data_IF_506217499420
#
_entry.id   IF_506217499420
#
_cell.length_a   1.000
_cell.length_b   1.000
_cell.length_c   1.000
_cell.angle_alpha   90.00
_cell.angle_beta   90.00
_cell.angle_gamma   90.00
#
_symmetry.space_group_name_H-M   'P 1'
#
loop_
_entity.id
_entity.type
_entity.pdbx_description
1 polymer ?
#
# COMPACT_ATOMS: atom_id res chain seq x y z
N UNK A 1 23.31 -12.18 -4.67
CA UNK A 1 23.02 -10.42 -5.13
C UNK A 1 21.97 -10.21 -6.39
N UNK A 2 21.15 -9.30 -5.94
CA UNK A 2 20.12 -8.85 -7.03
C UNK A 2 20.26 -7.74 -6.95
N UNK A 3 20.60 -7.22 -8.46
CA UNK A 3 20.87 -5.70 -8.60
C UNK A 3 19.40 -5.18 -9.28
N UNK A 4 18.85 -3.90 -8.80
CA UNK A 4 17.56 -3.31 -8.91
C UNK A 4 18.26 -1.78 -9.64
N UNK A 5 17.48 -1.97 -10.61
CA UNK A 5 18.26 -0.50 -11.68
C UNK A 5 16.55 -0.18 -11.90
N UNK A 6 16.39 1.26 -12.17
CA UNK A 6 15.24 2.11 -12.79
C UNK A 6 15.05 1.50 -14.15
N UNK A 7 13.65 1.29 -14.98
CA UNK A 7 13.92 1.08 -16.50
C UNK A 7 13.79 2.42 -17.03
N UNK A 8 13.71 3.15 -16.74
CA UNK A 8 13.66 4.23 -17.78
C UNK A 8 15.03 4.91 -17.64
N UNK A 9 16.06 5.20 -16.88
CA UNK A 9 17.24 5.67 -16.52
C UNK A 9 18.44 4.65 -17.17
N UNK A 10 18.41 3.37 -16.30
CA UNK A 10 18.67 2.06 -16.41
C UNK A 10 20.11 2.20 -14.90
N UNK A 11 19.78 3.44 -14.18
CA UNK A 11 20.61 3.82 -13.29
C UNK A 11 20.19 2.86 -11.89
N UNK A 12 21.10 2.18 -11.27
CA UNK A 12 21.25 1.00 -10.02
C UNK A 12 20.36 1.98 -8.91
N UNK A 13 19.41 1.52 -8.43
CA UNK A 13 18.78 1.88 -7.66
C UNK A 13 19.02 1.19 -6.15
N UNK A 14 19.93 -0.46 -6.53
CA UNK A 14 20.00 -0.85 -5.19
C UNK A 14 20.75 -2.32 -5.00
N UNK A 15 21.83 -2.84 -4.41
CA UNK A 15 21.84 -4.25 -4.48
C UNK A 15 21.59 -5.25 -3.50
N UNK A 16 21.40 -6.07 -3.52
CA UNK A 16 20.41 -6.53 -2.27
C UNK A 16 20.74 -8.16 -2.56
N UNK A 17 20.85 -8.80 -1.23
CA UNK A 17 21.10 -10.09 -1.10
C UNK A 17 20.17 -10.83 -1.70
N UNK A 18 19.83 -11.71 -2.68
CA UNK A 18 18.90 -12.43 -2.83
C UNK A 18 18.33 -13.40 -2.03
N UNK A 19 18.97 -13.64 -0.97
CA UNK A 19 18.77 -15.10 -0.04
C UNK A 19 17.39 -14.13 1.07
N UNK A 20 17.50 -13.52 1.34
CA UNK A 20 16.47 -12.92 1.87
C UNK A 20 14.70 -12.22 1.26
N UNK A 21 14.83 -12.55 0.13
CA UNK A 21 13.98 -11.70 -0.27
C UNK A 21 13.36 -13.12 -1.45
N UNK A 22 12.37 -13.72 -0.84
CA UNK A 22 11.67 -14.98 -1.25
C UNK A 22 10.98 -14.93 -2.76
N UNK A 23 10.26 -13.76 -2.83
CA UNK A 23 9.27 -13.22 -3.40
C UNK A 23 9.45 -11.85 -4.42
N UNK A 24 8.68 -11.55 -5.35
CA UNK A 24 8.85 -9.67 -5.52
C UNK A 24 8.41 -9.12 -4.62
N UNK A 25 6.72 -9.57 -3.75
CA UNK A 25 6.06 -8.86 -2.91
C UNK A 25 7.19 -8.18 -1.75
N UNK A 26 7.96 -9.21 -1.42
CA UNK A 26 8.99 -8.96 -0.26
C UNK A 26 10.02 -7.60 -0.64
N UNK A 27 10.42 -7.95 -1.97
CA UNK A 27 11.21 -7.05 -2.70
C UNK A 27 10.66 -6.02 -2.69
N UNK A 28 9.17 -5.36 -3.36
CA UNK A 28 8.69 -4.02 -3.36
C UNK A 28 8.18 -3.70 -2.17
N UNK A 29 8.18 -4.34 -0.89
CA UNK A 29 8.64 -3.72 0.46
C UNK A 29 9.55 -3.29 0.69
N UNK A 30 10.82 -4.19 0.70
CA UNK A 30 11.88 -3.85 0.62
C UNK A 30 12.90 -2.45 0.21
N UNK A 31 12.85 -2.19 -0.84
CA UNK A 31 13.07 -1.19 -2.15
C UNK A 31 12.01 0.39 -1.11
N UNK A 32 10.62 -0.18 -0.90
CA UNK A 32 9.66 0.81 -0.12
C UNK A 32 10.19 1.57 1.19
N UNK A 33 10.38 0.58 1.82
CA UNK A 33 10.89 0.67 3.42
C UNK A 33 12.48 1.36 3.47
N UNK A 34 13.28 0.72 2.93
CA UNK A 34 14.74 0.78 2.94
C UNK A 34 15.20 1.56 1.63
N UNK A 35 14.66 1.78 0.71
CA UNK A 35 15.48 2.68 -0.71
C UNK A 35 14.27 3.83 -1.04
N UNK A 36 13.48 4.13 -0.49
CA UNK A 36 12.69 5.22 -0.63
C UNK A 36 11.48 4.79 -1.90
N UNK A 37 11.94 3.73 -2.37
CA UNK A 37 10.93 3.68 -3.98
C UNK A 37 9.42 3.86 -3.24
N UNK A 38 8.57 4.16 -4.65
CA UNK A 38 7.34 4.28 -4.19
C UNK A 38 6.53 3.04 -3.59
N UNK A 39 5.43 3.17 -2.89
CA UNK A 39 4.31 2.02 -1.90
C UNK A 39 4.61 1.11 -3.25
N UNK A 40 4.49 -0.25 -2.68
CA UNK A 40 4.35 -1.81 -3.14
C UNK A 40 3.30 -1.77 -4.86
N UNK A 41 2.29 -1.04 -4.83
CA UNK A 41 1.25 -1.22 -5.62
C UNK A 41 1.96 -0.23 -6.94
N UNK A 42 2.42 0.68 -6.80
CA UNK A 42 3.17 1.84 -7.43
C UNK A 42 4.41 1.34 -8.31
N UNK A 43 4.77 -0.03 -8.05
CA UNK A 43 5.84 -0.45 -8.17
C UNK A 43 5.50 -1.81 -9.38
N UNK A 44 6.00 -1.97 -10.72
CA UNK A 44 6.10 -2.80 -11.43
C UNK A 44 7.72 -3.55 -11.61
N UNK A 45 7.84 -4.87 -11.00
CA UNK A 45 9.15 -5.50 -11.74
C UNK A 45 9.23 -6.33 -12.21
N UNK A 46 10.47 -5.90 -13.30
CA UNK A 46 10.24 -6.77 -14.92
C UNK A 46 11.54 -7.26 -14.65
N UNK A 47 11.11 -8.86 -15.16
CA UNK A 47 12.49 -9.23 -15.15
C UNK A 47 12.87 -9.88 -16.30
N UNK A 48 14.16 -9.41 -17.23
CA UNK A 48 14.20 -10.11 -18.53
C UNK A 48 13.40 -8.63 -19.50
N UNK A 49 12.45 -7.51 -19.18
CA UNK A 49 11.67 -6.95 -19.87
C UNK A 49 9.94 -7.96 -19.49
N UNK A 50 9.83 -8.83 -18.84
CA UNK A 50 8.65 -8.80 -18.61
C UNK A 50 8.10 -8.83 -17.14
N UNK A 51 6.85 -8.11 -16.80
CA UNK A 51 6.79 -8.22 -15.48
C UNK A 51 6.28 -9.59 -14.69
N UNK A 52 6.87 -9.41 -13.40
CA UNK A 52 6.79 -10.41 -12.21
C UNK A 52 5.68 -10.45 -11.94
N UNK A 53 4.90 -11.08 -11.29
CA UNK A 53 3.91 -11.26 -10.18
C UNK A 53 4.57 -11.40 -8.83
N UNK A 54 3.25 -10.50 -8.14
CA UNK A 54 4.21 -10.63 -6.75
C UNK A 54 4.50 -11.94 -5.88
N UNK A 55 4.06 -13.12 -6.45
CA UNK A 55 4.31 -14.68 -5.87
C UNK A 55 5.99 -15.22 -6.77
N UNK A 56 6.40 -14.54 -7.71
CA UNK A 56 6.95 -14.73 -8.10
C UNK A 56 8.80 -14.78 -7.21
N UNK A 57 9.02 -15.93 -7.42
CA UNK A 57 10.38 -16.09 -6.46
C UNK A 57 12.16 -15.74 -7.36
N UNK A 58 12.67 -15.10 -6.67
CA UNK A 58 13.69 -13.88 -7.33
C UNK A 58 15.09 -14.29 -7.20
N UNK A 59 15.13 -15.79 -6.07
CA UNK A 59 16.48 -16.06 -6.13
C UNK A 59 17.76 -16.40 -7.48
N UNK A 60 16.76 -16.96 -8.27
CA UNK A 60 17.88 -17.05 -9.56
C UNK A 60 17.92 -16.28 -10.38
N UNK A 61 17.44 -14.84 -9.92
CA UNK A 61 17.82 -13.48 -10.84
C UNK A 61 18.22 -12.36 -10.88
N UNK A 62 19.24 -12.32 -11.35
CA UNK A 62 20.60 -11.56 -11.21
C UNK A 62 20.01 -9.88 -11.39
N UNK A 63 19.57 -9.43 -12.04
CA UNK A 63 18.79 -8.66 -12.34
C UNK A 63 17.47 -8.20 -12.90
N UNK A 64 17.30 -7.14 -12.24
CA UNK A 64 15.31 -6.60 -12.18
C UNK A 64 15.56 -5.34 -12.60
N UNK A 65 14.63 -4.88 -13.57
CA UNK A 65 14.23 -3.00 -13.63
C UNK A 65 12.84 -3.05 -12.86
N UNK A 66 12.99 -1.88 -12.10
CA UNK A 66 12.09 -0.93 -11.61
C UNK A 66 11.11 -0.02 -12.06
N UNK A 67 10.16 -0.58 -12.95
CA UNK A 67 9.15 0.87 -13.32
C UNK A 67 8.49 1.36 -12.52
N UNK A 68 8.22 2.81 -12.33
CA UNK A 68 7.14 3.36 -11.85
C UNK A 68 5.69 3.65 -12.12
N UNK A 69 4.81 2.88 -11.93
CA UNK A 69 3.15 3.47 -12.27
C UNK A 69 2.47 4.58 -11.75
N UNK A 70 1.53 5.02 -12.54
CA UNK A 70 1.06 6.00 -12.39
C UNK A 70 -0.33 6.18 -12.00
N UNK A 71 -0.70 6.70 -10.76
CA UNK A 71 -1.97 5.98 -10.88
C UNK A 71 -2.93 6.29 -11.86
N UNK A 72 -4.24 5.42 -11.76
CA UNK A 72 -5.56 5.10 -12.65
C UNK A 72 -6.07 6.68 -12.67
N UNK A 73 -6.61 7.40 -13.32
CA UNK A 73 -7.56 8.27 -13.41
C UNK A 73 -8.69 8.43 -12.43
N UNK A 74 -8.96 9.39 -11.68
CA UNK A 74 -9.99 8.63 -10.44
C UNK A 74 -11.44 8.68 -11.08
N UNK A 75 -12.45 7.50 -10.74
CA UNK A 75 -13.93 7.28 -10.66
C UNK A 75 -14.58 6.83 -10.02
N UNK A 76 -16.34 7.67 -9.96
CA UNK A 76 -16.93 7.17 -8.88
C UNK A 76 -17.17 5.72 -8.85
N UNK A 77 -16.51 4.74 -9.87
CA UNK A 77 -17.18 3.62 -9.98
C UNK A 77 -15.47 2.64 -9.53
N UNK A 78 -14.94 3.39 -9.66
CA UNK A 78 -13.20 2.50 -9.09
C UNK A 78 -13.43 2.95 -6.99
N UNK A 79 -13.85 4.14 -6.93
CA UNK A 79 -13.79 4.73 -5.31
C UNK A 79 -14.90 3.77 -4.51
N UNK A 80 -16.02 3.44 -5.50
CA UNK A 80 -17.08 2.65 -5.09
C UNK A 80 -16.42 1.25 -4.78
N UNK A 81 -15.82 0.48 -5.63
CA UNK A 81 -15.32 -0.98 -5.53
C UNK A 81 -13.86 -1.50 -4.12
N UNK A 82 -13.34 0.24 -4.02
CA UNK A 82 -12.59 -0.08 -2.97
C UNK A 82 -13.17 0.34 -1.88
N UNK A 83 -13.93 1.26 -1.66
CA UNK A 83 -14.59 0.96 -0.35
C UNK A 83 -15.76 0.00 -0.05
N UNK A 84 -16.26 -0.80 -1.33
CA UNK A 84 -17.16 -1.62 -1.27
C UNK A 84 -16.36 -3.12 -1.00
N UNK A 85 -15.15 -3.23 -1.05
CA UNK A 85 -14.42 -4.31 -0.63
C UNK A 85 -13.94 -4.29 0.91
N UNK A 86 -13.36 -2.77 1.33
CA UNK A 86 -12.98 -2.71 2.63
C UNK A 86 -14.38 -3.00 3.47
N UNK A 87 -15.55 -2.53 3.23
CA UNK A 87 -16.64 -2.67 3.89
C UNK A 87 -17.54 -4.23 3.83
N UNK A 88 -16.45 -4.52 3.00
CA UNK A 88 -17.48 -6.57 3.28
C UNK A 88 -16.14 -7.13 4.04
N UNK A 89 -14.98 -6.21 4.47
CA UNK A 89 -13.55 -6.77 4.53
C UNK A 89 -13.26 -8.13 3.90
N UNK A 90 -12.96 -7.61 2.20
CA UNK A 90 -12.53 -8.63 1.59
C UNK A 90 -11.24 -8.06 0.95
N UNK A 91 -10.11 -8.76 1.63
CA UNK A 91 -8.73 -8.50 1.15
C UNK A 91 -8.34 -8.97 0.23
N UNK A 92 -9.11 -10.05 -0.28
CA UNK A 92 -8.19 -10.72 -1.58
C UNK A 92 -8.88 -9.99 -2.97
N UNK A 93 -10.05 -9.35 -2.77
CA UNK A 93 -10.61 -8.09 -3.39
C UNK A 93 -10.00 -6.60 -3.70
N UNK A 94 -9.64 -6.41 -3.03
CA UNK A 94 -8.98 -5.65 -2.10
C UNK A 94 -7.33 -5.35 -2.90
N UNK A 95 -7.03 -6.30 -2.05
CA UNK A 95 -5.56 -6.48 -3.30
C UNK A 95 -5.83 -6.80 -4.23
N UNK A 96 -6.30 -7.05 -5.42
CA UNK A 96 -6.63 -7.43 -6.68
C UNK A 96 -6.91 -6.39 -7.46
N UNK A 97 -7.99 -5.42 -6.55
CA UNK A 97 -7.79 -3.65 -6.97
C UNK A 97 -7.07 -3.28 -7.06
N UNK A 98 -6.17 -3.05 -6.13
CA UNK A 98 -5.21 -1.96 -5.82
C UNK A 98 -3.79 -2.68 -6.52
N UNK A 99 -3.78 -3.97 -7.05
CA UNK A 99 -2.92 -4.58 -8.14
C UNK A 99 -2.81 -3.27 -9.37
N UNK A 100 -3.79 -2.64 -9.87
CA UNK A 100 -4.31 -1.68 -10.50
C UNK A 100 -3.91 -0.49 -9.87
N UNK A 101 -2.86 0.44 -10.17
CA UNK A 101 -2.02 1.65 -9.31
C UNK A 101 -3.24 2.71 -8.76
N UNK A 102 -4.27 2.90 -7.56
CA UNK A 102 -5.00 3.70 -7.85
C UNK A 102 -4.47 4.64 -6.09
N UNK A 103 -5.26 5.46 -6.35
CA UNK A 103 -5.26 6.47 -5.26
C UNK A 103 -5.62 6.02 -3.99
N UNK A 104 -5.02 5.44 -2.68
CA UNK A 104 -5.73 4.72 -1.96
C UNK A 104 -6.45 5.69 -1.12
N UNK A 105 -6.09 7.02 -0.89
CA UNK A 105 -6.69 8.47 -0.29
C UNK A 105 -7.97 8.50 -0.61
N UNK A 106 -8.38 7.92 -1.49
CA UNK A 106 -9.98 8.61 -1.95
C UNK A 106 -11.02 8.86 -1.16
N UNK A 107 -11.78 9.64 -1.06
CA UNK A 107 -13.04 9.64 -0.10
C UNK A 107 -14.36 9.77 -0.56
N UNK A 108 -15.06 9.30 0.22
CA UNK A 108 -16.48 9.00 -0.09
C UNK A 108 -17.86 9.86 1.00
N UNK A 109 -18.14 10.94 0.53
CA UNK A 109 -18.80 11.76 1.03
C UNK A 109 -20.37 11.24 1.50
N UNK A 110 -20.61 10.47 1.27
CA UNK A 110 -21.47 8.94 1.43
C UNK A 110 -21.19 8.80 3.15
N UNK A 111 -19.96 8.64 3.30
CA UNK A 111 -20.11 7.88 4.76
C UNK A 111 -19.27 9.01 5.43
N UNK A 112 -19.71 8.84 6.85
CA UNK A 112 -19.27 9.13 7.94
C UNK A 112 -17.75 10.00 8.13
N UNK A 113 -17.46 11.30 8.77
CA UNK A 113 -16.05 11.32 8.79
C UNK A 113 -14.80 10.51 8.90
N UNK A 114 -15.65 9.77 10.04
CA UNK A 114 -14.69 8.68 10.80
C UNK A 114 -14.38 7.23 10.03
N UNK A 115 -15.36 7.07 8.58
CA UNK A 115 -15.49 6.50 7.79
C UNK A 115 -15.15 6.56 6.65
N UNK A 116 -14.82 7.96 6.22
CA UNK A 116 -14.70 8.67 4.97
C UNK A 116 -13.31 8.29 4.18
N UNK A 117 -12.95 7.86 4.48
CA UNK A 117 -11.36 6.92 3.84
C UNK A 117 -11.28 5.15 4.12
N UNK A 118 -10.78 4.24 3.11
CA UNK A 118 -10.89 2.80 3.21
C UNK A 118 -10.16 2.90 4.18
N UNK A 119 -8.79 3.87 4.63
CA UNK A 119 -7.99 3.06 5.82
C UNK A 119 -8.85 3.61 7.27
N UNK A 120 -9.45 5.13 7.19
CA UNK A 120 -10.29 5.07 8.49
C UNK A 120 -11.47 4.12 8.67
N UNK A 121 -12.12 3.37 7.46
CA UNK A 121 -13.43 2.44 7.91
C UNK A 121 -12.27 0.97 8.36
N UNK A 122 -11.30 0.81 7.52
CA UNK A 122 -10.79 -0.76 7.85
C UNK A 122 -10.24 -0.28 9.60
N UNK A 123 -9.63 0.71 9.91
CA UNK A 123 -9.43 1.26 11.36
C UNK A 123 -10.60 1.16 12.23
N UNK A 124 -11.06 1.77 11.77
CA UNK A 124 -13.09 2.21 12.91
C UNK A 124 -13.09 0.30 13.01
N UNK A 125 -13.34 -0.42 11.92
CA UNK A 125 -14.21 -1.95 12.54
C UNK A 125 -12.86 -2.99 12.53
N UNK A 126 -11.79 -2.76 12.95
CA UNK A 126 -10.52 -3.51 13.24
C UNK A 126 -10.25 -4.37 11.90
N UNK A 127 -10.33 -4.31 10.59
CA UNK A 127 -9.95 -4.85 9.22
C UNK A 127 -8.42 -4.86 9.16
N UNK A 128 -7.71 -6.07 10.23
CA UNK A 128 -6.44 -5.74 10.38
C UNK A 128 -5.28 -6.19 8.39
N UNK A 129 -6.23 -7.07 7.67
CA UNK A 129 -5.63 -7.35 6.88
C UNK A 129 -6.30 -6.53 5.53
N UNK A 130 -7.02 -5.68 5.84
CA UNK A 130 -7.70 -4.33 4.89
C UNK A 130 -6.74 -3.19 4.86
N UNK A 131 -6.87 -3.02 6.50
CA UNK A 131 -5.68 -2.04 7.18
C UNK A 131 -4.28 -2.38 6.18
N UNK A 132 -3.92 -3.45 6.39
CA UNK A 132 -2.51 -3.71 5.88
C UNK A 132 -2.40 -3.11 4.22
N UNK A 133 -3.11 -3.54 3.75
CA UNK A 133 -2.88 -3.61 2.13
C UNK A 133 -3.23 -1.65 1.94
N UNK A 134 -3.79 -0.98 2.52
CA UNK A 134 -4.30 -0.27 2.58
C UNK A 134 -3.09 0.62 2.71
N UNK A 135 -2.09 0.42 4.05
CA UNK A 135 -0.53 1.27 4.01
C UNK A 135 0.36 0.96 3.23
N UNK A 136 0.35 -0.40 2.70
CA UNK A 136 1.25 -0.79 1.53
C UNK A 136 0.94 -0.22 0.19
N UNK A 137 -0.58 0.45 -0.34
CA UNK A 137 -0.53 1.41 -1.24
C UNK A 137 -0.10 2.57 -0.59
N UNK A 138 0.15 2.98 0.42
CA UNK A 138 0.52 4.30 0.79
C UNK A 138 -0.52 5.46 0.95
N UNK A 139 -1.58 4.51 1.65
CA UNK A 139 -2.43 5.32 2.31
C UNK A 139 -2.41 6.27 3.40
N UNK A 140 -2.84 7.29 3.87
CA UNK A 140 -2.52 8.58 4.43
C UNK A 140 -2.51 8.28 5.67
N UNK A 141 -1.99 7.75 7.02
CA UNK A 141 -2.04 7.72 8.36
C UNK A 141 -2.17 8.76 9.38
N UNK A 142 -2.45 9.92 8.53
CA UNK A 142 -2.34 11.24 8.99
C UNK A 142 -3.79 11.42 8.80
N UNK A 143 -4.52 11.06 7.72
CA UNK A 143 -5.70 11.36 7.15
C UNK A 143 -6.73 11.96 8.49
N UNK A 144 -6.67 13.28 8.36
CA UNK A 144 -7.70 14.32 9.56
C UNK A 144 -9.33 14.14 8.99
N UNK A 145 -10.37 13.42 9.55
CA UNK A 145 -11.55 13.30 9.19
C UNK A 145 -11.71 14.48 10.72
N UNK A 146 -12.20 15.41 9.88
CA UNK A 146 -13.05 16.60 10.89
C UNK A 146 -14.51 15.98 11.04
N UNK A 147 -15.27 15.68 12.46
CA UNK A 147 -16.63 15.72 13.04
C UNK A 147 -16.51 17.00 13.90
N UNK A 148 -17.69 17.69 13.48
CA UNK A 148 -18.07 19.27 14.03
C UNK A 148 -18.13 19.40 15.19
N UNK A 149 -17.01 19.07 16.57
CA UNK A 149 -17.67 18.85 17.74
C UNK A 149 -16.66 17.58 18.46
N UNK A 150 -15.42 17.05 17.49
CA UNK A 150 -14.62 15.78 17.95
C UNK A 150 -13.37 16.15 17.86
N UNK A 151 -12.31 15.98 18.39
CA UNK A 151 -10.59 16.25 17.70
C UNK A 151 -10.15 15.18 16.65
N UNK A 152 -9.84 15.86 15.69
CA UNK A 152 -9.29 15.34 14.24
C UNK A 152 -9.12 14.07 14.98
N UNK A 153 -9.28 12.86 14.09
CA UNK A 153 -9.23 11.21 14.41
C UNK A 153 -8.10 10.53 13.51
N UNK A 154 -7.21 10.34 13.54
CA UNK A 154 -6.45 9.59 12.71
C UNK A 154 -6.38 8.33 12.68
N UNK A 155 -6.65 7.02 11.47
CA UNK A 155 -6.45 6.22 11.53
C UNK A 155 -6.39 4.94 12.65
N UNK A 156 -4.85 5.29 13.22
CA UNK A 156 -4.48 4.70 14.34
C UNK A 156 -5.07 5.29 15.49
N UNK A 157 -5.55 6.60 16.12
CA UNK A 157 -6.27 7.02 16.79
C UNK A 157 -7.80 6.12 17.07
N UNK A 158 -8.17 6.11 15.79
CA UNK A 158 -10.08 5.34 15.76
C UNK A 158 -9.86 3.89 15.86
N UNK A 159 -8.66 3.14 15.52
CA UNK A 159 -7.99 1.74 16.19
C UNK A 159 -7.86 1.34 17.55
N UNK A 160 -6.99 2.56 17.81
CA UNK A 160 -6.79 2.39 19.26
C UNK A 160 -8.00 2.67 20.22
N UNK A 161 -9.08 3.69 19.58
CA UNK A 161 -10.38 3.69 20.48
C UNK A 161 -11.21 2.68 20.64
N UNK A 162 -11.25 1.68 19.52
CA UNK A 162 -11.94 0.36 19.22
C UNK A 162 -11.37 -0.42 19.53
N UNK A 163 -9.85 -0.47 20.54
CA UNK A 163 -9.70 -1.55 21.04
C UNK A 163 -8.93 -2.41 19.76
N UNK A 164 -8.96 -1.74 19.02
CA UNK A 164 -7.93 -2.85 17.84
C UNK A 164 -6.43 -3.08 17.87
N UNK A 165 -5.24 -3.66 17.80
CA UNK A 165 -4.31 -4.18 17.76
C UNK A 165 -4.02 -3.72 16.35
N UNK A 166 -4.07 -2.34 15.94
CA UNK A 166 -3.17 -2.14 15.01
C UNK A 166 -1.54 -2.31 14.81
N UNK A 167 -0.63 -3.63 13.80
CA UNK A 167 0.15 -3.84 13.92
C UNK A 167 0.69 -2.45 13.67
N UNK A 168 1.17 -1.49 14.92
CA UNK A 168 1.57 -0.42 15.02
C UNK A 168 3.32 -0.31 14.71
N UNK A 169 3.40 -0.41 13.13
CA UNK A 169 4.73 -0.21 12.53
C UNK A 169 5.21 1.34 12.28
N UNK A 170 4.15 2.35 12.44
CA UNK A 170 4.35 3.75 11.86
C UNK A 170 4.02 4.42 12.80
N UNK A 171 4.69 4.31 14.13
CA UNK A 171 5.04 5.25 15.52
C UNK A 171 5.97 5.69 15.81
N UNK A 172 7.56 4.69 15.21
CA UNK A 172 8.70 5.64 15.81
C UNK A 172 9.89 5.69 14.82
N UNK A 173 9.76 6.49 13.89
CA UNK A 173 10.91 7.23 13.53
C UNK A 173 10.44 8.73 12.47
N UNK A 174 10.42 9.50 13.78
CA UNK A 174 10.88 10.94 13.15
C UNK A 174 12.32 11.31 13.87
N UNK A 175 13.27 10.80 13.78
CA UNK A 175 14.76 11.56 14.22
C UNK A 175 15.66 10.96 13.48
#
# INVERSE_FOLDING_TARGET
MLRVCWCLSGEELAVLPSEELPDVRTLKKVLHERHGAPPRFRQAILGNGCRMADDCGIMQVSQVELLLLEFVPRSDTLIKHIFFSVVKNSPAELEDLLQCPMDPNVDDPRFPPFDRTPLLHAAHYGYAECLDLMLEAGADTEARAHNGGIPWITPLNCAAFFGHSVRAQLAITWC
#
